data_IF_162684586178
#
_entry.id   IF_162684586178
#
_cell.length_a   1.000
_cell.length_b   1.000
_cell.length_c   1.000
_cell.angle_alpha   90.00
_cell.angle_beta   90.00
_cell.angle_gamma   90.00
#
_symmetry.space_group_name_H-M   'P 1'
#
loop_
_entity.id
_entity.type
_entity.pdbx_description
1 polymer ?
#
# COMPACT_ATOMS: atom_id res chain seq x y z
N UNK A 1 -13.21 6.03 -9.36
CA UNK A 1 -11.93 6.22 -8.60
C UNK A 1 -11.62 4.84 -8.03
N UNK A 2 -9.77 5.22 -8.51
CA UNK A 2 -9.05 4.23 -8.38
C UNK A 2 -9.07 3.95 -6.60
N UNK A 3 -9.04 2.42 -6.60
CA UNK A 3 -9.09 1.46 -4.85
C UNK A 3 -8.09 2.07 -4.12
N UNK A 4 -6.80 2.62 -4.18
CA UNK A 4 -6.05 3.16 -3.74
C UNK A 4 -6.33 4.50 -2.94
N UNK A 5 -7.03 5.26 -3.99
CA UNK A 5 -7.46 6.65 -3.61
C UNK A 5 -8.42 6.53 -2.64
N UNK A 6 -9.31 5.43 -2.27
CA UNK A 6 -10.29 5.18 -1.49
C UNK A 6 -9.69 4.59 0.06
N UNK A 7 -9.04 3.64 -0.35
CA UNK A 7 -8.10 2.80 1.13
C UNK A 7 -7.05 4.14 0.96
N UNK A 8 -6.56 5.40 0.45
CA UNK A 8 -5.94 6.31 1.24
C UNK A 8 -6.46 7.47 2.13
N UNK A 9 -7.95 7.63 1.76
CA UNK A 9 -8.91 8.23 2.08
C UNK A 9 -9.44 7.97 3.90
N UNK A 10 -9.50 6.83 3.18
CA UNK A 10 -10.36 5.61 4.28
C UNK A 10 -8.68 5.82 5.79
N UNK A 11 -7.62 5.92 4.94
CA UNK A 11 -6.54 5.61 5.88
C UNK A 11 -6.37 7.20 7.06
N UNK A 12 -7.19 7.92 5.78
CA UNK A 12 -6.47 9.46 7.07
C UNK A 12 -7.70 9.69 7.79
N UNK A 13 -8.75 8.86 7.62
CA UNK A 13 -9.93 8.82 8.63
C UNK A 13 -9.79 7.95 9.82
N UNK A 14 -9.27 6.97 9.84
CA UNK A 14 -8.35 6.24 10.24
C UNK A 14 -7.68 6.92 11.56
N UNK A 15 -6.28 7.84 10.67
CA UNK A 15 -5.03 8.48 11.32
C UNK A 15 -5.74 9.46 12.57
N UNK A 16 -7.40 10.36 11.59
CA UNK A 16 -8.22 11.50 12.40
C UNK A 16 -9.00 11.07 13.50
N UNK A 17 -9.42 9.54 13.50
CA UNK A 17 -9.40 8.85 15.23
C UNK A 17 -8.88 8.27 16.10
N UNK A 18 -7.75 8.03 15.54
CA UNK A 18 -6.71 7.86 16.65
C UNK A 18 -6.50 9.00 17.09
N UNK A 19 -6.41 10.11 16.32
CA UNK A 19 -5.89 11.70 17.43
C UNK A 19 -7.12 11.64 18.09
N UNK A 20 -8.57 11.55 17.46
CA UNK A 20 -9.37 11.63 18.77
C UNK A 20 -9.18 10.74 19.93
N UNK A 21 -8.68 9.58 19.99
CA UNK A 21 -8.85 8.34 20.72
C UNK A 21 -7.99 9.14 21.51
N UNK A 22 -6.53 9.28 21.37
CA UNK A 22 -5.57 10.11 21.94
C UNK A 22 -5.87 11.53 22.51
N UNK A 23 -6.33 12.72 21.95
CA UNK A 23 -6.71 13.14 23.03
C UNK A 23 -7.74 13.24 24.01
N UNK A 24 -8.72 12.27 23.58
CA UNK A 24 -9.90 11.59 24.57
C UNK A 24 -9.29 11.07 25.99
N UNK A 25 -8.29 10.37 25.71
CA UNK A 25 -7.53 9.59 26.49
C UNK A 25 -6.54 10.48 27.76
N UNK A 26 -6.10 11.78 27.13
CA UNK A 26 -4.90 12.57 27.83
C UNK A 26 -6.17 13.70 28.34
N UNK A 27 -7.17 14.30 28.28
CA UNK A 27 -8.27 14.67 28.55
C UNK A 27 -9.33 13.91 30.57
N UNK A 28 -9.00 12.60 29.83
CA UNK A 28 -9.64 11.84 30.63
C UNK A 28 -8.53 11.45 32.06
N UNK A 29 -7.41 11.31 31.71
CA UNK A 29 -6.44 10.11 32.27
C UNK A 29 -5.34 11.67 32.69
N UNK A 30 -4.90 12.51 31.84
CA UNK A 30 -4.00 13.12 31.95
C UNK A 30 -3.54 14.16 32.34
N UNK A 31 -4.89 14.76 32.80
CA UNK A 31 -5.07 15.96 34.00
C UNK A 31 -5.64 16.00 35.24
N UNK A 32 -4.94 16.88 36.02
CA UNK A 32 -5.40 16.90 37.42
C UNK A 32 -6.90 17.67 37.16
N UNK A 33 -6.67 18.71 36.87
CA UNK A 33 -7.99 19.55 36.54
C UNK A 33 -8.75 19.55 35.00
N UNK A 34 -10.06 18.19 35.42
CA UNK A 34 -10.84 18.46 34.12
C UNK A 34 -11.61 19.59 33.39
N UNK A 35 -11.23 19.81 32.31
CA UNK A 35 -11.69 20.84 31.15
C UNK A 35 -12.95 20.46 30.50
N UNK A 36 -13.58 19.07 30.42
CA UNK A 36 -14.56 18.78 29.88
C UNK A 36 -15.28 17.08 30.85
N UNK A 37 -16.51 17.69 30.46
CA UNK A 37 -17.28 16.20 31.37
C UNK A 37 -16.70 14.80 30.89
N UNK A 38 -15.77 14.50 31.92
CA UNK A 38 -15.48 13.27 31.51
C UNK A 38 -16.19 11.56 31.06
N UNK A 39 -17.90 12.05 31.61
CA UNK A 39 -18.28 11.00 31.37
C UNK A 39 -18.93 11.01 29.95
N UNK A 40 -19.09 12.31 29.25
CA UNK A 40 -19.28 12.36 27.97
C UNK A 40 -18.17 12.02 26.62
N UNK A 41 -17.30 12.43 27.96
CA UNK A 41 -15.63 12.44 27.10
C UNK A 41 -15.33 10.53 26.86
N UNK A 42 -15.59 9.51 27.94
CA UNK A 42 -15.96 8.19 27.76
C UNK A 42 -16.88 7.82 27.18
N UNK A 43 -18.05 7.96 26.80
CA UNK A 43 -19.03 8.01 25.35
C UNK A 43 -18.50 8.30 24.12
N UNK A 44 -17.75 9.55 23.98
CA UNK A 44 -16.84 9.45 22.72
C UNK A 44 -15.63 8.57 22.58
N UNK A 45 -15.42 8.70 23.46
CA UNK A 45 -13.68 7.39 23.72
C UNK A 45 -14.59 6.04 23.18
N UNK A 46 -15.39 5.70 23.84
CA UNK A 46 -15.86 4.46 23.49
C UNK A 46 -16.55 4.20 21.78
N UNK A 47 -17.12 5.13 21.44
CA UNK A 47 -17.73 4.92 20.23
C UNK A 47 -17.17 5.65 18.96
N UNK A 48 -16.34 6.09 19.35
CA UNK A 48 -14.73 6.22 18.62
C UNK A 48 -13.56 5.25 18.40
N UNK A 49 -13.69 4.32 19.57
CA UNK A 49 -12.82 2.98 19.22
C UNK A 49 -13.76 2.23 18.37
N UNK A 50 -14.92 1.90 18.53
CA UNK A 50 -16.00 1.36 17.81
C UNK A 50 -15.88 1.42 16.19
N UNK A 51 -15.85 2.70 16.00
CA UNK A 51 -15.77 3.16 14.37
C UNK A 51 -14.51 3.22 14.01
N UNK A 52 -13.28 2.95 14.65
CA UNK A 52 -11.86 2.95 14.47
C UNK A 52 -11.76 1.68 14.03
N UNK A 53 -12.63 0.80 14.66
CA UNK A 53 -12.34 -1.06 15.07
C UNK A 53 -12.74 -1.74 13.74
N UNK A 54 -14.40 -0.71 13.44
CA UNK A 54 -15.46 -1.03 12.68
C UNK A 54 -14.57 -1.18 11.19
N UNK A 55 -13.75 0.35 10.94
CA UNK A 55 -13.21 0.82 9.60
C UNK A 55 -11.61 -0.04 9.13
N UNK A 56 -11.23 -0.34 10.53
CA UNK A 56 -9.85 -1.06 10.23
C UNK A 56 -10.02 -2.45 9.63
N UNK A 57 -11.12 -3.12 10.24
CA UNK A 57 -11.49 -4.53 9.66
C UNK A 57 -11.70 -4.02 8.74
N UNK A 58 -12.88 -3.24 7.93
CA UNK A 58 -13.17 -2.92 6.41
C UNK A 58 -11.71 -2.66 5.28
N UNK A 59 -10.89 -1.73 5.77
CA UNK A 59 -9.64 -1.81 5.55
C UNK A 59 -8.87 -3.11 4.98
N UNK A 60 -8.72 -3.42 6.39
CA UNK A 60 -7.70 -5.31 6.41
C UNK A 60 -8.85 -6.26 5.14
N UNK A 61 -9.79 -6.24 5.09
CA UNK A 61 -10.76 -7.17 3.92
C UNK A 61 -10.17 -6.41 2.27
N UNK A 62 -10.27 -5.18 2.42
CA UNK A 62 -10.15 -4.88 1.17
C UNK A 62 -8.53 -5.02 0.30
N UNK A 63 -7.41 -5.05 1.99
CA UNK A 63 -5.86 -5.34 1.70
C UNK A 63 -5.57 -6.92 1.02
N UNK A 64 -6.52 -7.44 2.12
CA UNK A 64 -6.17 -9.15 1.78
C UNK A 64 -6.72 -9.27 0.61
N UNK A 65 -8.28 -8.94 -0.27
CA UNK A 65 -8.63 -9.20 -1.23
C UNK A 65 -7.47 -8.86 -2.18
N UNK A 66 -7.11 -7.50 -2.38
CA UNK A 66 -5.72 -7.11 -3.05
C UNK A 66 -4.72 -8.10 -3.16
N UNK A 67 -4.25 -8.65 -1.91
CA UNK A 67 -3.03 -9.88 -1.85
C UNK A 67 -3.60 -11.27 -2.04
N UNK A 68 -4.61 -11.69 -1.91
CA UNK A 68 -4.89 -12.74 -2.73
C UNK A 68 -5.17 -12.59 -4.21
N UNK A 69 -5.60 -11.61 -4.81
CA UNK A 69 -6.00 -11.65 -6.54
C UNK A 69 -4.81 -11.58 -7.08
N UNK A 70 -4.19 -10.27 -6.36
CA UNK A 70 -2.52 -10.42 -7.59
C UNK A 70 -1.78 -11.51 -6.95
N UNK A 71 -1.54 -11.93 -5.87
CA UNK A 71 -0.36 -13.08 -5.81
C UNK A 71 0.75 -12.74 -5.49
N UNK A 72 1.07 -11.22 -5.40
CA UNK A 72 2.35 -10.73 -5.92
C UNK A 72 3.11 -10.66 -4.12
N UNK A 73 4.76 -10.47 -4.79
CA UNK A 73 5.75 -10.72 -2.96
C UNK A 73 5.66 -9.22 -2.65
N UNK A 74 5.03 -9.24 -1.42
CA UNK A 74 5.01 -7.92 -0.75
C UNK A 74 6.68 -6.96 -1.05
N UNK A 75 6.80 -5.82 -1.31
CA UNK A 75 7.85 -4.80 -1.27
C UNK A 75 7.85 -4.82 0.46
N UNK A 76 9.32 -4.78 1.07
CA UNK A 76 9.72 -4.24 2.09
C UNK A 76 8.98 -3.53 3.10
N UNK A 77 8.14 -2.31 2.04
CA UNK A 77 7.51 -1.54 2.52
C UNK A 77 6.33 -1.76 3.11
N UNK A 78 5.49 -2.62 2.16
CA UNK A 78 4.13 -3.40 2.57
C UNK A 78 4.09 -4.50 3.19
N UNK A 79 5.36 -5.01 3.36
CA UNK A 79 5.62 -6.40 5.03
C UNK A 79 5.77 -5.43 5.73
N UNK A 80 6.40 -4.41 6.13
CA UNK A 80 6.52 -3.69 7.28
C UNK A 80 4.95 -3.05 7.24
N UNK A 81 3.83 -2.44 6.48
CA UNK A 81 2.99 -1.82 6.75
C UNK A 81 2.25 -3.22 7.58
N UNK A 82 2.30 -4.65 7.11
CA UNK A 82 1.09 -5.70 7.37
C UNK A 82 1.74 -6.02 8.76
N UNK A 83 3.07 -5.80 9.26
CA UNK A 83 3.72 -5.58 10.61
C UNK A 83 2.87 -4.88 11.26
N UNK A 84 2.98 -4.08 11.53
CA UNK A 84 2.21 -2.74 12.12
C UNK A 84 0.58 -2.89 12.26
N UNK A 85 0.29 -3.03 11.03
CA UNK A 85 -1.59 -3.43 11.02
C UNK A 85 -1.74 -5.09 11.75
N UNK A 86 -0.73 -5.94 11.82
CA UNK A 86 -1.15 -7.01 12.78
C UNK A 86 -0.76 -7.04 14.06
N UNK A 87 -0.02 -5.72 14.56
CA UNK A 87 0.25 -5.19 15.97
C UNK A 87 -0.68 -4.32 16.73
N UNK A 88 -1.14 -3.54 15.69
CA UNK A 88 -2.89 -2.67 15.82
C UNK A 88 -3.90 -3.95 16.35
N UNK A 89 -3.80 -5.26 15.38
CA UNK A 89 -5.14 -5.56 16.05
C UNK A 89 -4.82 -6.57 16.90
N UNK A 90 -3.93 -6.86 17.08
CA UNK A 90 -3.44 -7.65 18.32
C UNK A 90 -3.56 -6.96 19.39
N UNK A 91 -2.73 -5.65 19.56
CA UNK A 91 -3.44 -4.77 20.82
C UNK A 91 -4.85 -4.19 20.99
N UNK A 92 -5.47 -3.84 19.87
CA UNK A 92 -6.85 -3.86 19.87
C UNK A 92 -7.58 -4.73 20.58
N UNK A 93 -7.55 -6.47 20.53
CA UNK A 93 -8.02 -7.34 21.05
C UNK A 93 -7.49 -7.50 22.27
N UNK A 94 -6.33 -7.71 22.63
CA UNK A 94 -5.98 -7.76 24.33
C UNK A 94 -6.26 -6.52 24.71
N UNK A 95 -6.42 -5.16 24.31
CA UNK A 95 -7.19 -4.02 25.40
C UNK A 95 -8.69 -4.22 25.38
N UNK A 96 -9.43 -4.97 24.42
CA UNK A 96 -10.82 -5.33 24.44
C UNK A 96 -10.87 -6.26 25.37
N UNK A 97 -9.95 -7.34 26.01
CA UNK A 97 -9.81 -8.18 26.90
C UNK A 97 -9.90 -7.92 27.88
N UNK A 98 -8.67 -6.64 28.45
CA UNK A 98 -8.15 -6.30 29.59
C UNK A 98 -9.57 -5.15 30.32
N UNK A 99 -10.35 -4.77 29.21
CA UNK A 99 -11.87 -3.54 29.18
C UNK A 99 -12.55 -4.78 30.18
N UNK A 100 -12.86 -5.62 29.04
CA UNK A 100 -13.94 -6.17 29.30
C UNK A 100 -14.28 -7.60 30.17
N UNK A 101 -12.92 -8.11 30.26
CA UNK A 101 -13.04 -9.44 31.48
C UNK A 101 -11.83 -9.36 32.14
N UNK A 102 -10.17 -9.06 31.79
CA UNK A 102 -9.61 -8.85 32.98
C UNK A 102 -8.93 -7.46 33.62
N UNK A 103 -10.39 -6.86 34.33
CA UNK A 103 -10.15 -5.51 34.73
C UNK A 103 -9.06 -5.54 35.97
N UNK A 104 -8.35 -6.28 36.07
CA UNK A 104 -7.03 -6.38 37.04
C UNK A 104 -6.26 -5.43 36.43
N UNK A 105 -6.02 -5.44 35.48
CA UNK A 105 -5.68 -4.71 33.86
C UNK A 105 -5.99 -3.65 33.56
N UNK A 106 -6.98 -2.64 34.06
CA UNK A 106 -7.35 -1.74 33.02
C UNK A 106 -6.39 -0.47 33.29
N UNK A 107 -5.33 -0.55 34.39
CA UNK A 107 -4.31 0.95 34.63
C UNK A 107 -3.55 0.29 33.00
N UNK A 108 -3.13 -0.42 32.51
CA UNK A 108 -2.33 -0.61 31.61
C UNK A 108 -3.24 -0.50 29.98
N UNK A 109 -4.68 -0.22 30.06
CA UNK A 109 -4.90 0.36 28.62
C UNK A 109 -4.75 1.75 28.11
N UNK A 110 -4.02 2.49 29.18
CA UNK A 110 -4.34 3.61 28.91
C UNK A 110 -2.61 3.68 27.84
N UNK A 111 -1.50 2.85 28.12
CA UNK A 111 -0.31 2.50 27.17
C UNK A 111 -0.92 1.83 25.84
N UNK A 112 -1.58 0.63 26.06
CA UNK A 112 -2.07 -0.06 25.00
C UNK A 112 -2.95 0.93 23.89
N UNK A 113 -3.62 1.57 24.72
CA UNK A 113 -4.36 2.83 23.59
C UNK A 113 -3.26 3.69 23.06
N UNK A 114 -1.96 3.90 23.96
CA UNK A 114 -0.85 4.66 22.96
C UNK A 114 -0.63 4.07 21.64
N UNK A 115 0.11 2.99 22.42
CA UNK A 115 0.64 2.19 21.70
C UNK A 115 -0.05 1.89 20.11
N UNK A 116 -1.13 1.67 20.20
CA UNK A 116 -2.17 1.78 19.01
C UNK A 116 -2.42 2.63 18.06
N UNK A 117 -2.08 4.27 18.82
CA UNK A 117 -2.21 5.32 17.97
C UNK A 117 -0.59 5.18 17.17
N UNK A 118 0.69 5.31 18.32
CA UNK A 118 1.74 4.93 16.82
C UNK A 118 1.93 3.94 16.10
N UNK A 119 1.22 3.09 16.75
CA UNK A 119 1.75 2.07 15.37
C UNK A 119 0.16 2.25 14.22
N UNK A 120 -0.40 3.01 14.27
CA UNK A 120 -1.29 3.48 13.33
C UNK A 120 -0.76 4.76 12.57
N UNK A 121 -0.36 5.66 13.30
CA UNK A 121 0.35 6.25 12.23
C UNK A 121 1.44 5.53 11.54
N UNK A 122 2.37 4.79 12.02
CA UNK A 122 3.17 3.99 11.23
C UNK A 122 2.72 3.35 10.48
N UNK A 123 1.60 2.81 10.68
CA UNK A 123 0.91 1.77 9.48
C UNK A 123 0.59 2.54 8.49
N UNK A 124 -0.05 3.94 8.51
CA UNK A 124 -0.52 4.96 7.36
C UNK A 124 0.16 5.52 6.74
N UNK A 125 1.99 5.75 8.18
CA UNK A 125 2.70 6.74 7.07
C UNK A 125 3.66 5.68 6.02
N UNK A 126 3.49 4.27 6.29
CA UNK A 126 4.07 3.30 5.12
C UNK A 126 3.41 3.12 4.17
N UNK A 127 1.74 3.61 4.20
CA UNK A 127 0.52 3.25 3.02
C UNK A 127 0.09 4.17 2.51
N UNK A 128 -1.20 4.82 2.93
CA UNK A 128 -1.81 5.75 2.45
C UNK A 128 -1.22 6.78 2.55
N UNK A 129 -0.02 7.64 3.34
CA UNK A 129 0.25 8.63 3.62
C UNK A 129 1.70 8.22 2.38
N UNK A 130 2.21 7.12 2.33
CA UNK A 130 3.35 7.26 1.15
C UNK A 130 2.40 7.78 -0.19
N UNK A 131 1.30 7.06 0.05
CA UNK A 131 1.02 7.20 -1.50
C UNK A 131 0.57 8.44 -1.92
N UNK A 132 0.13 9.24 -0.95
CA UNK A 132 -0.25 10.46 -1.14
C UNK A 132 0.69 11.78 -1.34
N UNK A 133 1.72 11.39 -0.70
CA UNK A 133 3.02 12.09 -0.53
C UNK A 133 3.68 11.91 -2.16
N UNK A 134 4.06 10.70 -2.21
CA UNK A 134 4.64 10.60 -4.18
C UNK A 134 3.17 11.31 -4.91
N UNK A 135 1.94 10.88 -4.59
CA UNK A 135 0.97 11.27 -5.60
C UNK A 135 0.98 12.89 -6.09
N UNK A 136 0.88 13.40 -4.38
CA UNK A 136 0.68 15.12 -4.64
C UNK A 136 1.86 15.70 -4.77
N UNK A 137 3.11 15.29 -4.19
CA UNK A 137 4.15 16.28 -3.82
C UNK A 137 5.82 15.31 -5.27
N UNK A 138 5.24 14.12 -5.53
CA UNK A 138 6.26 13.68 -6.24
C UNK A 138 6.18 13.97 -7.73
N UNK A 139 5.41 15.67 -8.38
CA UNK A 139 6.05 15.65 -9.71
C UNK A 139 6.93 16.64 -9.51
N UNK A 140 7.61 17.28 -8.67
CA UNK A 140 8.54 18.04 -8.53
C UNK A 140 9.83 18.30 -7.38
N UNK A 141 10.41 17.22 -7.62
CA UNK A 141 11.07 16.85 -6.51
C UNK A 141 12.47 16.00 -6.72
N UNK A 142 13.62 16.65 -6.29
CA UNK A 142 14.39 16.55 -5.36
C UNK A 142 15.11 14.59 -4.56
N UNK A 143 13.48 14.26 -4.17
CA UNK A 143 14.06 12.92 -3.49
C UNK A 143 13.76 11.64 -4.65
N UNK A 144 13.55 11.97 -5.66
CA UNK A 144 13.34 10.85 -6.58
C UNK A 144 14.97 11.26 -7.28
N UNK A 145 15.69 12.41 -7.33
CA UNK A 145 17.27 12.30 -7.87
C UNK A 145 18.27 11.39 -6.92
N UNK A 146 17.66 11.27 -5.53
CA UNK A 146 18.66 10.67 -4.27
C UNK A 146 18.54 9.45 -4.10
N UNK A 147 17.83 8.97 -5.12
CA UNK A 147 17.37 7.44 -5.28
C UNK A 147 17.34 6.43 -6.36
N UNK A 148 18.25 7.50 -7.27
CA UNK A 148 18.96 6.60 -8.74
C UNK A 148 20.36 6.84 -8.67
N UNK A 149 20.63 4.76 -7.46
CA UNK A 149 21.79 4.41 -7.79
C UNK A 149 21.18 3.19 -8.52
N UNK A 150 21.98 2.62 -10.04
CA UNK A 150 21.99 1.45 -10.64
C UNK A 150 22.58 0.71 -9.92
N UNK A 151 22.01 -0.32 -9.59
CA UNK A 151 22.46 -1.68 -8.80
C UNK A 151 23.32 -2.64 -10.34
N UNK A 152 24.42 -2.32 -10.72
CA UNK A 152 24.72 -3.03 -11.03
C UNK A 152 25.13 -4.51 -10.87
N UNK A 153 24.89 -5.40 -11.75
CA UNK A 153 24.60 -6.92 -12.32
C UNK A 153 23.51 -7.23 -12.83
N UNK A 154 23.82 -6.95 -14.12
CA UNK A 154 22.54 -7.02 -15.46
C UNK A 154 23.87 -8.22 -16.58
N UNK A 155 23.18 -9.67 -16.24
CA UNK A 155 23.19 -10.22 -17.48
C UNK A 155 22.88 -9.34 -18.77
N UNK A 156 23.97 -9.80 -19.90
CA UNK A 156 23.49 -9.10 -21.71
C UNK A 156 21.89 -9.37 -22.09
N UNK A 157 21.24 -8.79 -22.56
CA UNK A 157 19.78 -9.03 -22.50
C UNK A 157 20.18 -10.30 -23.63
N UNK A 158 19.48 -10.79 -23.53
CA UNK A 158 19.11 -12.21 -24.36
C UNK A 158 17.70 -11.45 -25.33
N UNK A 159 17.63 -11.08 -26.50
CA UNK A 159 16.66 -10.62 -27.37
C UNK A 159 15.47 -10.96 -27.48
N UNK A 160 14.58 -10.75 -26.24
CA UNK A 160 13.48 -11.59 -26.29
C UNK A 160 12.30 -11.29 -27.23
N UNK A 161 12.27 -12.01 -28.19
CA UNK A 161 11.44 -12.26 -29.35
C UNK A 161 9.56 -11.90 -29.07
N UNK A 162 9.17 -10.95 -29.02
CA UNK A 162 7.58 -10.26 -28.75
C UNK A 162 6.71 -11.22 -29.43
N UNK A 163 5.97 -11.84 -28.63
CA UNK A 163 4.87 -12.51 -29.22
C UNK A 163 3.71 -11.84 -29.58
N UNK A 164 3.60 -11.79 -31.00
CA UNK A 164 2.40 -10.85 -31.54
C UNK A 164 1.11 -11.87 -31.95
N UNK A 165 1.29 -13.45 -31.50
CA UNK A 165 -0.22 -14.09 -31.95
C UNK A 165 -1.39 -13.50 -31.04
N UNK A 166 -2.35 -13.40 -31.13
CA UNK A 166 -3.99 -13.13 -30.56
C UNK A 166 -4.24 -13.68 -29.53
N UNK A 167 -3.71 -15.37 -29.44
CA UNK A 167 -3.48 -15.98 -28.00
C UNK A 167 -2.72 -15.28 -27.22
N UNK A 168 -1.72 -14.95 -27.32
CA UNK A 168 -0.31 -14.92 -26.11
C UNK A 168 -1.23 -13.09 -25.64
N UNK A 169 -1.18 -12.57 -26.66
CA UNK A 169 -1.67 -11.22 -26.56
C UNK A 169 -3.16 -11.21 -25.50
N UNK A 170 -4.51 -11.66 -25.51
CA UNK A 170 -5.32 -12.32 -24.75
C UNK A 170 -5.25 -12.68 -23.28
N UNK A 171 -4.10 -13.72 -23.14
CA UNK A 171 -3.46 -14.04 -22.25
C UNK A 171 -2.98 -12.89 -21.42
N UNK A 172 -2.01 -12.26 -21.78
CA UNK A 172 -1.11 -10.75 -21.62
C UNK A 172 -2.21 -10.03 -21.06
N UNK A 173 -3.45 -9.85 -21.59
CA UNK A 173 -4.38 -8.70 -21.09
C UNK A 173 -5.04 -9.57 -19.79
N UNK A 174 -5.32 -10.34 -19.79
CA UNK A 174 -5.80 -10.66 -18.60
C UNK A 174 -5.39 -11.29 -17.31
N UNK A 175 -4.18 -11.44 -17.47
CA UNK A 175 -2.59 -11.62 -16.44
C UNK A 175 -2.60 -9.95 -16.25
N UNK A 176 -2.05 -8.94 -17.12
CA UNK A 176 -2.46 -7.38 -17.03
C UNK A 176 -3.69 -6.91 -15.87
N UNK A 177 -4.63 -7.49 -16.64
CA UNK A 177 -6.22 -6.76 -15.78
C UNK A 177 -5.70 -7.46 -14.56
N UNK A 178 -5.95 -8.74 -14.52
CA UNK A 178 -5.65 -9.19 -12.62
C UNK A 178 -4.70 -9.08 -11.54
N UNK A 179 -3.17 -8.31 -12.11
CA UNK A 179 -2.14 -8.46 -11.69
C UNK A 179 -1.70 -6.74 -11.61
N UNK A 180 -1.58 -5.75 -12.50
CA UNK A 180 -0.60 -4.88 -13.02
C UNK A 180 -1.88 -3.92 -12.90
N UNK A 181 -2.85 -3.59 -13.28
CA UNK A 181 -4.36 -2.40 -13.42
C UNK A 181 -4.57 -2.00 -12.21
N UNK A 182 -4.33 -3.06 -10.92
CA UNK A 182 -4.20 -2.33 -9.64
C UNK A 182 -3.43 -0.80 -9.52
N UNK A 183 -1.89 -0.80 -10.23
CA UNK A 183 -1.20 0.07 -10.20
C UNK A 183 -0.99 1.01 -11.22
N UNK A 184 -1.36 0.40 -12.48
CA UNK A 184 -0.57 1.21 -13.77
C UNK A 184 -2.39 0.86 -14.85
N UNK A 185 -2.03 2.18 -15.58
CA UNK A 185 -3.69 2.06 -16.32
C UNK A 185 -2.89 2.00 -17.68
N UNK A 186 -3.39 0.69 -18.57
CA UNK A 186 -3.08 0.12 -19.38
C UNK A 186 -3.03 1.30 -20.92
N UNK A 187 -4.66 2.30 -20.93
CA UNK A 187 -4.46 2.74 -22.05
C UNK A 187 -4.32 4.32 -21.71
N UNK A 188 -3.16 5.08 -20.81
CA UNK A 188 -3.52 6.15 -20.70
C UNK A 188 -1.74 6.24 -20.02
N UNK A 189 -1.30 7.81 -20.19
CA UNK A 189 0.12 8.00 -19.40
C UNK A 189 -0.61 8.73 -18.00
N UNK A 190 -1.34 8.43 -17.56
CA UNK A 190 -1.41 9.00 -16.05
C UNK A 190 -0.67 8.27 -15.00
N UNK A 191 -0.34 8.58 -14.48
CA UNK A 191 -0.03 7.92 -13.16
C UNK A 191 -1.13 7.69 -11.82
N UNK A 192 -1.09 6.52 -12.03
CA UNK A 192 -2.25 5.59 -10.53
C UNK A 192 -1.19 5.52 -9.35
N UNK A 193 -0.31 4.33 -8.93
CA UNK A 193 0.70 4.31 -8.11
C UNK A 193 2.02 3.91 -8.87
N UNK A 194 1.85 3.23 -10.12
CA UNK A 194 2.75 3.20 -10.90
C UNK A 194 2.43 4.53 -12.52
N UNK A 195 3.15 4.38 -13.19
CA UNK A 195 3.17 5.10 -14.62
C UNK A 195 2.24 4.41 -15.14
N UNK A 196 1.43 5.15 -16.12
CA UNK A 196 0.76 4.76 -17.44
C UNK A 196 1.02 3.85 -18.08
N UNK A 197 0.83 3.09 -18.57
CA UNK A 197 1.47 1.78 -19.91
C UNK A 197 1.05 2.31 -21.12
N UNK A 198 0.34 3.21 -21.67
CA UNK A 198 0.05 3.61 -23.22
C UNK A 198 1.14 4.08 -24.20
N UNK A 199 1.83 2.80 -24.65
CA UNK A 199 2.65 3.27 -25.71
C UNK A 199 4.11 3.38 -24.84
N UNK A 200 4.02 2.38 -23.89
CA UNK A 200 5.10 2.05 -22.81
C UNK A 200 6.63 1.35 -23.72
N UNK A 201 6.37 0.69 -24.73
CA UNK A 201 7.28 0.09 -25.51
C UNK A 201 8.04 1.07 -26.73
N UNK A 202 7.35 1.40 -27.12
CA UNK A 202 7.31 2.82 -27.90
C UNK A 202 8.32 3.73 -27.60
N UNK A 203 7.94 4.33 -26.05
CA UNK A 203 8.89 5.05 -26.03
C UNK A 203 10.46 4.78 -25.69
N UNK A 204 11.16 5.88 -26.03
CA UNK A 204 12.92 5.59 -26.04
C UNK A 204 13.72 4.99 -23.76
N UNK A 205 12.46 5.35 -23.84
CA UNK A 205 12.90 4.86 -21.95
C UNK A 205 11.80 3.96 -20.98
N UNK A 206 11.74 3.60 -20.17
CA UNK A 206 10.88 2.84 -19.02
C UNK A 206 10.73 3.80 -18.14
N UNK A 207 9.72 4.55 -17.62
CA UNK A 207 9.53 6.49 -17.46
C UNK A 207 10.07 6.21 -15.52
N UNK A 208 10.33 5.16 -15.38
CA UNK A 208 10.86 5.23 -13.71
C UNK A 208 12.41 4.87 -13.88
N UNK A 209 12.57 3.93 -14.28
CA UNK A 209 14.01 3.10 -13.89
C UNK A 209 14.73 3.89 -15.06
N UNK A 210 14.64 4.60 -16.03
CA UNK A 210 15.18 5.15 -17.47
C UNK A 210 16.19 4.44 -17.85
N UNK A 211 15.97 2.69 -18.05
CA UNK A 211 16.02 1.83 -18.99
C UNK A 211 15.52 1.73 -20.03
N UNK A 212 16.48 1.05 -21.33
CA UNK A 212 15.61 1.78 -22.69
C UNK A 212 14.55 0.75 -22.99
N UNK A 213 13.36 0.76 -23.29
CA UNK A 213 11.83 0.63 -22.74
C UNK A 213 12.13 -0.72 -24.11
N UNK A 214 12.88 -1.82 -23.71
CA UNK A 214 13.16 -2.86 -24.49
C UNK A 214 11.98 -3.92 -23.83
N UNK A 215 11.72 -4.72 -24.66
CA UNK A 215 10.74 -6.02 -24.08
C UNK A 215 11.30 -6.86 -23.20
N UNK A 216 12.77 -7.13 -23.25
CA UNK A 216 13.72 -7.61 -22.23
C UNK A 216 13.81 -7.02 -20.99
N UNK A 217 13.75 -5.61 -20.96
CA UNK A 217 13.40 -4.65 -19.76
C UNK A 217 12.63 -4.32 -19.20
N UNK A 218 11.49 -4.80 -20.15
CA UNK A 218 9.85 -4.64 -19.38
C UNK A 218 10.11 -6.14 -18.61
N UNK A 219 10.32 -7.14 -19.39
CA UNK A 219 10.13 -8.48 -18.73
C UNK A 219 11.21 -8.75 -17.07
N UNK A 220 12.18 -7.91 -17.50
CA UNK A 220 13.23 -8.56 -16.49
C UNK A 220 12.55 -7.23 -15.30
N UNK A 221 12.02 -6.13 -15.25
CA UNK A 221 11.51 -5.16 -14.61
C UNK A 221 10.15 -5.96 -13.74
N UNK A 222 9.35 -6.39 -14.17
CA UNK A 222 7.99 -7.58 -13.94
C UNK A 222 9.05 -8.11 -12.95
N UNK A 223 10.13 -8.83 -13.17
CA UNK A 223 10.58 -9.92 -12.15
C UNK A 223 11.43 -9.59 -10.85
N UNK A 224 12.29 -8.28 -11.79
CA UNK A 224 13.21 -7.43 -10.65
C UNK A 224 12.58 -6.19 -10.78
N UNK A 225 11.75 -6.01 -10.13
CA UNK A 225 11.26 -4.46 -9.79
C UNK A 225 11.97 -3.19 -9.57
N UNK A 226 11.41 -2.18 -9.70
CA UNK A 226 12.03 -0.38 -9.83
C UNK A 226 11.38 -0.37 -8.24
N UNK A 227 12.03 -0.04 -7.38
CA UNK A 227 11.35 0.87 -6.38
C UNK A 227 10.13 -0.04 -5.21
N UNK A 228 9.10 0.56 -5.67
CA UNK A 228 8.36 -0.30 -4.77
C UNK A 228 7.27 -0.65 -5.55
N UNK A 229 7.41 -1.18 -6.63
CA UNK A 229 6.74 -2.17 -7.47
C UNK A 229 6.70 -3.39 -7.42
N UNK A 230 5.54 -4.21 -6.83
CA UNK A 230 5.84 -5.81 -6.04
C UNK A 230 6.79 -6.54 -7.38
N UNK A 231 7.08 -7.23 -6.64
CA UNK A 231 7.89 -8.85 -7.81
C UNK A 231 6.91 -9.43 -8.20
N UNK A 232 6.99 -10.15 -9.47
CA UNK A 232 6.45 -10.89 -9.75
C UNK A 232 7.28 -11.88 -10.64
N UNK A 233 8.46 -12.27 -9.75
CA UNK A 233 9.14 -12.87 -10.01
C UNK A 233 8.70 -14.89 -10.22
N UNK A 234 7.22 -15.01 -9.60
CA UNK A 234 6.70 -16.53 -9.44
C UNK A 234 6.06 -16.56 -10.93
N UNK A 235 5.88 -15.76 -11.83
CA UNK A 235 5.18 -15.88 -13.17
C UNK A 235 6.36 -16.58 -13.97
N UNK A 236 5.34 -18.22 -14.57
CA UNK A 236 6.60 -18.26 -15.47
C UNK A 236 6.83 -17.55 -17.11
N UNK A 237 8.11 -18.17 -17.36
CA UNK A 237 8.37 -17.20 -18.48
C UNK A 237 7.25 -17.20 -19.45
N UNK A 238 6.43 -18.45 -19.94
CA UNK A 238 5.50 -17.90 -20.69
C UNK A 238 4.68 -16.94 -20.21
N UNK A 239 4.02 -16.39 -19.15
CA UNK A 239 3.25 -15.82 -18.75
C UNK A 239 3.81 -14.25 -18.85
N UNK A 240 5.04 -14.03 -18.73
CA UNK A 240 6.35 -13.17 -18.20
C UNK A 240 6.01 -12.53 -20.34
N UNK A 241 5.88 -13.21 -21.15
CA UNK A 241 6.10 -13.12 -22.60
C UNK A 241 4.73 -12.66 -23.11
N UNK A 242 3.81 -13.59 -22.48
CA UNK A 242 2.62 -12.73 -22.30
C UNK A 242 2.37 -11.58 -22.15
N UNK A 243 2.13 -11.05 -20.98
CA UNK A 243 2.47 -9.72 -20.36
C UNK A 243 3.17 -8.47 -20.80
N UNK A 244 4.47 -9.02 -21.55
CA UNK A 244 5.28 -8.25 -22.85
C UNK A 244 4.32 -8.36 -23.95
N UNK A 245 3.92 -9.50 -24.79
CA UNK A 245 3.13 -9.46 -25.73
C UNK A 245 1.75 -8.32 -25.61
N UNK A 246 0.73 -8.48 -24.30
CA UNK A 246 -0.15 -7.12 -24.49
C UNK A 246 0.92 -5.93 -24.59
N UNK A 247 1.97 -5.87 -24.04
CA UNK A 247 2.14 -4.18 -23.72
C UNK A 247 2.39 -3.36 -24.84
N UNK A 248 3.15 -5.01 -25.61
CA UNK A 248 3.53 -3.92 -26.91
C UNK A 248 2.30 -3.35 -27.85
N UNK A 249 1.32 -3.99 -27.89
CA UNK A 249 0.29 -3.71 -28.30
C UNK A 249 -0.65 -2.20 -28.14
N UNK A 250 0.09 -1.72 -27.02
CA UNK A 250 -0.16 -0.42 -26.29
C UNK A 250 0.48 0.51 -26.92
#
# INVERSE_FOLDING_TARGET
>A
MHIFTIKSLLSLVIVFLAFIAMFTMFEIFGRNQKRFDSEKLRKIHRLNGFIFGALAVAIAFICLDFIVKTKAEPSPRAALHAVFALAVFILLMLKIVFVSFYRQFYGKVQTLGLLIALLTFGMVGTSGGYYLLVTGFGKNNLISRRMEQPKEGMREPSHLAVRTDAGSIAKGKELYESKCSFCHDAYSNERVVGPGHKGILKNPFLPVSKKPATPDNAANQIRNPYKDMPSFSYLSEDEVQNVVAFLNTL
#
